data_IF_028415854599
#
_entry.id   IF_028415854599
#
_cell.length_a   1.000
_cell.length_b   1.000
_cell.length_c   1.000
_cell.angle_alpha   90.00
_cell.angle_beta   90.00
_cell.angle_gamma   90.00
#
_symmetry.space_group_name_H-M   'P 1'
#
loop_
_entity.id
_entity.type
_entity.pdbx_description
1 polymer ?
#
# COMPACT_ATOMS: atom_id res chain seq x y z
N UNK A 1 25.63 -9.65 -2.38
CA UNK A 1 24.11 -9.37 -1.92
C UNK A 1 23.37 -10.16 -0.53
N UNK A 2 23.83 -11.69 -0.57
CA UNK A 2 23.03 -12.64 0.61
C UNK A 2 22.95 -12.24 2.03
N UNK A 3 24.66 -11.67 2.01
CA UNK A 3 24.78 -11.50 3.52
C UNK A 3 23.97 -9.90 4.02
N UNK A 4 23.78 -8.84 3.09
CA UNK A 4 23.48 -7.66 3.22
C UNK A 4 21.70 -8.07 3.20
N UNK A 5 21.10 -8.76 2.88
CA UNK A 5 19.77 -9.23 2.86
C UNK A 5 19.55 -10.31 4.37
N UNK A 6 20.46 -10.68 4.90
CA UNK A 6 20.71 -11.29 6.11
C UNK A 6 20.74 -10.56 6.76
N UNK A 7 21.25 -9.58 7.09
CA UNK A 7 21.38 -8.60 7.98
C UNK A 7 20.29 -7.78 8.24
N UNK A 8 19.37 -7.39 7.82
CA UNK A 8 18.53 -6.97 7.27
C UNK A 8 17.43 -7.53 8.12
N UNK A 9 17.17 -8.72 7.93
CA UNK A 9 16.08 -9.65 8.34
C UNK A 9 16.60 -9.71 10.10
N UNK A 10 17.59 -10.10 9.86
CA UNK A 10 18.29 -9.69 11.47
C UNK A 10 17.98 -8.93 12.19
N UNK A 11 18.05 -7.29 11.84
CA UNK A 11 17.84 -6.49 12.64
C UNK A 11 16.12 -5.89 12.10
N UNK A 12 15.31 -6.15 11.44
CA UNK A 12 14.28 -6.46 11.49
C UNK A 12 13.70 -7.26 12.63
N UNK A 13 13.95 -8.36 12.74
CA UNK A 13 13.86 -9.57 13.27
C UNK A 13 14.21 -8.78 15.11
N UNK A 14 15.42 -8.51 15.15
CA UNK A 14 15.58 -7.96 16.78
C UNK A 14 14.79 -6.88 17.12
N UNK A 15 14.63 -5.87 16.09
CA UNK A 15 13.08 -4.92 16.58
C UNK A 15 11.88 -5.07 16.29
N UNK A 16 11.35 -6.43 15.75
CA UNK A 16 9.87 -6.44 16.19
C UNK A 16 10.41 -7.15 17.53
N UNK A 17 11.23 -8.23 17.46
CA UNK A 17 11.21 -8.98 19.08
C UNK A 17 11.17 -8.14 20.15
N UNK A 18 12.08 -7.03 20.02
CA UNK A 18 12.13 -5.71 20.78
C UNK A 18 10.61 -5.20 21.10
N UNK A 19 10.13 -4.69 20.04
CA UNK A 19 8.72 -4.34 19.93
C UNK A 19 7.23 -5.15 20.70
N UNK A 20 7.73 -6.89 20.69
CA UNK A 20 7.03 -6.85 20.72
C UNK A 20 7.24 -7.65 22.42
N UNK A 21 8.36 -7.08 23.17
CA UNK A 21 8.96 -8.15 24.71
C UNK A 21 7.84 -7.58 25.85
N UNK A 22 7.41 -6.23 25.02
CA UNK A 22 6.60 -5.62 26.80
C UNK A 22 5.07 -5.80 26.40
N UNK A 23 4.90 -6.48 25.09
CA UNK A 23 2.94 -7.32 24.74
C UNK A 23 2.45 -8.24 25.00
N UNK A 24 1.70 -7.96 26.15
CA UNK A 24 0.80 -8.85 26.82
C UNK A 24 0.30 -9.26 25.39
N UNK A 25 0.46 -10.47 25.09
CA UNK A 25 -0.27 -11.45 23.53
C UNK A 25 -1.65 -12.01 24.68
N UNK A 26 -2.09 -12.25 25.84
CA UNK A 26 -3.63 -12.75 26.08
C UNK A 26 -3.91 -11.90 25.85
N UNK A 27 -3.90 -10.59 26.36
CA UNK A 27 -4.40 -9.13 26.44
C UNK A 27 -4.92 -8.82 24.75
N UNK A 28 -4.06 -8.58 24.14
CA UNK A 28 -4.19 -8.31 22.71
C UNK A 28 -5.12 -9.44 22.15
N UNK A 29 -5.20 -10.54 21.93
CA UNK A 29 -5.90 -12.03 21.53
C UNK A 29 -7.42 -11.47 22.62
N UNK A 30 -7.33 -11.10 23.60
CA UNK A 30 -8.71 -10.61 24.60
C UNK A 30 -9.33 -9.81 23.54
N UNK A 31 -8.81 -8.70 23.32
CA UNK A 31 -9.48 -7.09 22.95
C UNK A 31 -9.66 -7.59 21.17
N UNK A 32 -8.91 -8.67 20.75
CA UNK A 32 -9.44 -8.96 19.33
C UNK A 32 -10.77 -9.53 19.61
N UNK A 33 -11.20 -10.83 20.42
CA UNK A 33 -12.27 -11.65 20.58
C UNK A 33 -13.36 -10.61 20.77
N UNK A 34 -13.02 -9.61 21.54
CA UNK A 34 -14.59 -8.48 22.14
C UNK A 34 -14.49 -6.92 20.71
N UNK A 35 -13.82 -7.50 19.75
CA UNK A 35 -13.90 -6.65 18.56
C UNK A 35 -15.17 -6.47 17.88
N UNK A 36 -15.75 -5.19 17.70
CA UNK A 36 -17.37 -5.33 16.76
C UNK A 36 -16.93 -5.69 15.27
N UNK A 37 -16.74 -7.14 14.62
CA UNK A 37 -16.42 -7.43 13.03
C UNK A 37 -17.15 -6.18 12.32
N UNK A 38 -18.56 -6.02 12.30
CA UNK A 38 -18.97 -5.11 10.99
C UNK A 38 -18.36 -3.80 11.16
N UNK A 39 -17.98 -2.70 12.47
CA UNK A 39 -17.30 -1.97 12.57
C UNK A 39 -15.72 -1.94 12.16
N UNK A 40 -15.19 -3.00 12.32
CA UNK A 40 -13.82 -3.16 11.29
C UNK A 40 -13.68 -3.49 9.77
N UNK A 41 -14.58 -4.39 9.52
CA UNK A 41 -15.01 -4.55 8.33
C UNK A 41 -15.65 -3.29 7.60
N UNK A 42 -15.93 -2.69 8.20
CA UNK A 42 -16.42 -1.40 7.65
C UNK A 42 -15.51 -0.02 7.26
N UNK A 43 -14.53 -0.22 8.20
CA UNK A 43 -13.61 0.74 8.25
C UNK A 43 -12.76 -0.04 6.69
N UNK A 44 -12.29 -0.94 7.10
CA UNK A 44 -11.62 -1.73 5.87
C UNK A 44 -12.62 -1.61 4.08
N UNK A 45 -13.74 -1.68 4.06
CA UNK A 45 -14.53 -1.12 3.11
C UNK A 45 -14.27 0.29 2.64
N UNK A 46 -14.20 0.72 3.77
CA UNK A 46 -14.25 2.52 3.47
C UNK A 46 -12.94 3.26 2.96
N UNK A 47 -12.13 2.13 3.48
CA UNK A 47 -10.52 2.47 2.93
C UNK A 47 -10.43 1.80 1.48
N UNK A 48 -10.96 1.02 1.07
CA UNK A 48 -11.07 0.51 -0.06
C UNK A 48 -11.81 1.49 -1.15
N UNK A 49 -12.85 2.25 -0.47
CA UNK A 49 -13.77 2.94 -1.29
C UNK A 49 -12.81 4.20 -1.67
N UNK A 50 -12.08 4.86 -0.58
CA UNK A 50 -11.16 5.98 -0.22
C UNK A 50 -10.11 5.59 -1.56
N UNK A 51 -9.28 4.44 -1.80
CA UNK A 51 -8.32 4.42 -2.53
C UNK A 51 -9.03 4.11 -4.07
N UNK A 52 -9.85 3.73 -4.37
CA UNK A 52 -10.53 4.07 -5.56
C UNK A 52 -11.32 5.28 -5.79
N UNK A 53 -12.10 5.72 -5.13
CA UNK A 53 -12.13 7.30 -5.30
C UNK A 53 -10.81 8.07 -5.94
N UNK A 54 -9.60 7.97 -4.58
CA UNK A 54 -7.94 8.46 -5.03
C UNK A 54 -7.86 8.14 -6.63
N UNK A 55 -8.01 6.87 -7.07
CA UNK A 55 -7.40 6.35 -8.29
C UNK A 55 -8.44 7.01 -9.47
N UNK A 56 -9.81 6.97 -9.19
CA UNK A 56 -10.53 7.96 -10.04
C UNK A 56 -10.60 9.46 -9.87
N UNK A 57 -10.02 10.04 -9.38
CA UNK A 57 -9.38 10.97 -9.24
C UNK A 57 -8.23 11.27 -10.28
N UNK A 58 -7.35 10.35 -10.05
CA UNK A 58 -6.14 10.45 -11.13
C UNK A 58 -6.47 10.14 -12.22
N UNK A 59 -7.67 9.37 -12.73
CA UNK A 59 -7.91 8.74 -13.59
C UNK A 59 -8.44 9.76 -14.73
N UNK A 60 -9.27 10.29 -13.91
CA UNK A 60 -10.24 12.22 -14.37
C UNK A 60 -8.84 12.69 -14.61
N UNK A 61 -8.05 13.37 -14.00
CA UNK A 61 -6.99 14.77 -13.73
C UNK A 61 -5.82 13.71 -15.58
N UNK A 62 -6.01 12.54 -16.12
CA UNK A 62 -5.33 12.44 -16.70
C UNK A 62 -6.71 12.48 -18.10
N UNK A 63 -7.24 12.53 -18.20
CA UNK A 63 -8.21 12.60 -18.93
C UNK A 63 -9.50 11.70 -19.54
N UNK A 64 -8.58 10.05 -18.76
CA UNK A 64 -9.37 8.97 -19.03
C UNK A 64 -8.58 8.49 -20.09
N UNK A 65 -7.43 8.95 -20.69
CA UNK A 65 -6.33 8.54 -21.82
C UNK A 65 -5.07 8.40 -21.44
N UNK A 66 -4.71 7.13 -21.71
CA UNK A 66 -3.21 6.84 -21.57
C UNK A 66 -2.19 7.60 -22.46
N UNK A 67 -0.92 7.78 -22.22
CA UNK A 67 -0.12 8.46 -23.09
C UNK A 67 0.40 8.41 -24.67
N UNK A 68 -0.60 7.25 -24.98
CA UNK A 68 -0.84 6.99 -26.18
C UNK A 68 -2.11 7.05 -26.77
N UNK A 69 -3.12 8.04 -26.17
CA UNK A 69 -4.55 8.01 -27.07
C UNK A 69 -5.10 7.20 -26.49
N UNK A 70 -5.05 5.94 -26.11
CA UNK A 70 -6.01 4.53 -25.81
C UNK A 70 -6.79 5.01 -24.44
N UNK A 71 -8.25 4.70 -24.59
CA UNK A 71 -8.89 4.70 -23.15
C UNK A 71 -8.47 4.29 -21.94
N UNK A 72 -8.26 4.93 -20.65
CA UNK A 72 -7.36 4.35 -19.38
C UNK A 72 -7.93 3.71 -18.36
N UNK A 73 -8.09 2.09 -18.08
CA UNK A 73 -8.92 1.38 -17.79
C UNK A 73 -8.75 1.70 -16.19
N UNK A 74 -9.87 2.38 -15.19
CA UNK A 74 -9.67 2.60 -13.93
C UNK A 74 -8.62 1.50 -12.97
N UNK A 75 -9.24 0.60 -13.69
CA UNK A 75 -8.57 -1.07 -12.63
C UNK A 75 -6.73 -1.22 -12.65
N UNK A 76 -6.42 -0.29 -14.12
CA UNK A 76 -5.00 -0.53 -13.43
C UNK A 76 -4.57 0.59 -12.94
N UNK A 77 -5.04 1.68 -13.38
CA UNK A 77 -4.46 3.05 -11.98
C UNK A 77 -4.57 2.77 -10.84
N UNK A 78 -6.07 2.21 -10.10
CA UNK A 78 -5.80 1.12 -9.06
C UNK A 78 -5.05 0.49 -8.63
N UNK A 79 -4.67 -0.14 -9.39
CA UNK A 79 -3.19 -1.23 -9.33
C UNK A 79 -1.70 -0.53 -8.96
N UNK A 80 -1.86 0.44 -9.91
CA UNK A 80 -0.54 1.13 -10.00
C UNK A 80 -0.82 2.20 -8.75
N UNK A 81 -1.71 2.54 -7.98
CA UNK A 81 -2.07 3.41 -6.61
C UNK A 81 -1.88 2.15 -5.97
N UNK A 82 -2.25 1.33 -5.51
CA UNK A 82 -2.07 0.13 -4.83
C UNK A 82 -0.76 0.34 -4.47
N UNK A 83 0.41 -0.14 -5.62
CA UNK A 83 1.77 -0.63 -5.69
C UNK A 83 2.50 0.90 -4.83
N UNK A 84 2.11 2.25 -5.54
CA UNK A 84 2.43 3.06 -5.10
C UNK A 84 2.38 3.39 -3.48
N UNK A 85 0.85 2.83 -2.94
CA UNK A 85 0.92 3.27 -1.74
C UNK A 85 1.06 1.84 -1.01
N UNK A 86 2.03 0.69 -1.18
CA UNK A 86 2.37 -0.30 -0.40
C UNK A 86 4.03 -0.04 -0.42
N UNK A 87 4.58 0.60 -1.60
CA UNK A 87 6.13 1.42 -1.68
C UNK A 87 6.05 2.72 -0.68
N UNK A 88 5.16 3.56 -0.49
CA UNK A 88 5.13 4.18 0.67
C UNK A 88 5.28 4.15 2.15
N UNK A 89 4.54 2.78 2.18
CA UNK A 89 4.16 2.39 3.90
C UNK A 89 5.88 1.62 3.59
N UNK A 90 6.26 0.56 2.69
CA UNK A 90 6.92 -0.61 3.26
C UNK A 90 8.29 0.02 2.25
N UNK A 91 8.78 0.22 1.45
CA UNK A 91 9.69 0.94 0.82
C UNK A 91 10.15 2.58 2.07
N UNK A 92 11.84 2.31 2.83
CA UNK A 92 12.03 3.74 3.28
C UNK A 92 11.55 4.92 2.40
N UNK A 93 12.25 6.08 3.16
CA UNK A 93 12.14 7.30 2.40
C UNK A 93 10.81 7.72 1.47
N UNK A 94 9.76 7.05 1.45
CA UNK A 94 8.47 7.32 1.07
C UNK A 94 8.32 6.94 -0.89
N UNK A 95 9.32 6.38 -1.07
CA UNK A 95 9.74 5.90 -2.28
C UNK A 95 8.71 5.49 -3.26
N UNK A 96 7.50 5.12 -2.66
CA UNK A 96 6.15 5.03 -3.66
C UNK A 96 5.57 6.37 -4.28
N UNK A 97 6.12 7.48 -3.78
CA UNK A 97 6.11 9.19 -4.93
C UNK A 97 7.23 8.61 -6.07
N UNK A 98 8.34 7.90 -5.81
CA UNK A 98 9.34 7.94 -7.26
C UNK A 98 8.18 6.44 -7.75
N UNK A 99 7.79 5.55 -7.36
CA UNK A 99 7.54 4.34 -7.78
C UNK A 99 6.22 4.34 -8.80
N UNK A 100 5.31 5.46 -8.41
CA UNK A 100 3.97 5.78 -8.96
C UNK A 100 4.13 6.29 -10.26
N UNK A 101 4.81 7.22 -10.48
CA UNK A 101 5.36 7.86 -12.07
C UNK A 101 5.84 7.16 -12.85
N UNK A 102 6.96 6.50 -12.11
CA UNK A 102 7.58 5.22 -12.87
C UNK A 102 6.63 4.14 -13.53
N UNK A 103 5.70 3.29 -12.61
CA UNK A 103 4.89 2.58 -13.24
C UNK A 103 3.64 3.11 -14.21
N UNK A 104 3.41 4.02 -13.87
CA UNK A 104 2.68 4.95 -14.56
C UNK A 104 2.83 5.11 -16.47
N UNK A 105 4.72 5.59 -16.36
CA UNK A 105 4.85 5.42 -17.81
C UNK A 105 5.57 4.43 -17.78
N UNK A 106 5.77 3.35 -17.04
CA UNK A 106 6.39 2.30 -17.73
C UNK A 106 5.19 0.73 -18.43
N UNK A 107 3.84 1.22 -17.45
CA UNK A 107 2.50 0.53 -18.21
C UNK A 107 1.90 1.35 -19.21
N UNK A 108 1.69 2.43 -18.49
CA UNK A 108 1.22 3.11 -19.20
C UNK A 108 1.14 4.23 -20.79
N UNK A 109 2.44 4.80 -20.16
CA UNK A 109 3.36 5.64 -21.56
C UNK A 109 2.95 6.91 -21.27
N UNK A 110 2.37 7.06 -19.66
CA UNK A 110 2.10 8.38 -19.07
C UNK A 110 3.61 9.01 -19.05
N UNK A 111 3.88 10.13 -19.35
CA UNK A 111 4.79 10.92 -19.14
C UNK A 111 5.18 11.22 -17.45
#
# INVERSE_FOLDING_TARGET
MRRKLAAILLVTLAFLVAALWGIDLRVAAEALSQTRWPVALGGISLYFVLHLLRSARLWLLLGGVDGRGRRLRLVRLFSISAVGFLAINVIPLRLGEAVRPWLLHDREGVP
#
